data_IF_833476548264
#
_entry.id   IF_833476548264
#
_cell.length_a   1.000
_cell.length_b   1.000
_cell.length_c   1.000
_cell.angle_alpha   90.00
_cell.angle_beta   90.00
_cell.angle_gamma   90.00
#
_symmetry.space_group_name_H-M   'P 1'
#
loop_
_entity.id
_entity.type
_entity.pdbx_description
1 polymer ?
#
# COMPACT_ATOMS: atom_id res chain seq x y z
N UNK A 1 -30.40 5.90 14.54
CA UNK A 1 -30.36 4.94 14.44
C UNK A 1 -29.33 4.61 14.24
N UNK A 2 -28.47 3.50 14.59
CA UNK A 2 -27.22 3.01 14.71
C UNK A 2 -27.33 2.06 13.44
N UNK A 3 -26.14 2.68 12.47
CA UNK A 3 -25.75 1.71 11.55
C UNK A 3 -24.85 0.58 12.16
N UNK A 4 -25.01 -0.38 11.91
CA UNK A 4 -24.47 -1.67 12.43
C UNK A 4 -22.88 -1.66 11.31
N UNK A 5 -21.76 -1.54 12.07
CA UNK A 5 -20.39 -1.62 10.70
C UNK A 5 -20.43 -3.03 10.53
N UNK A 6 -20.71 -3.56 10.06
CA UNK A 6 -20.09 -4.91 9.20
C UNK A 6 -18.64 -5.02 9.50
N UNK A 7 -18.06 -5.63 10.25
CA UNK A 7 -16.37 -5.38 9.99
C UNK A 7 -15.84 -6.34 8.32
N UNK A 8 -15.39 -5.91 7.62
CA UNK A 8 -14.89 -5.85 6.29
C UNK A 8 -13.60 -6.98 6.99
N UNK A 9 -13.40 -7.95 6.28
CA UNK A 9 -12.21 -9.20 7.11
C UNK A 9 -11.27 -9.26 5.74
N UNK A 10 -10.34 -9.42 5.93
CA UNK A 10 -9.24 -9.11 4.74
C UNK A 10 -8.15 -10.51 5.26
N UNK A 11 -8.49 -11.89 4.76
CA UNK A 11 -8.48 -12.48 4.19
C UNK A 11 -7.46 -13.40 3.44
N UNK A 12 -6.08 -13.57 3.60
CA UNK A 12 -5.24 -14.56 3.03
C UNK A 12 -5.27 -15.88 3.50
N UNK A 13 -5.75 -16.80 2.63
CA UNK A 13 -5.56 -18.19 3.11
C UNK A 13 -4.31 -18.79 2.62
N UNK A 14 -3.88 -19.70 3.15
CA UNK A 14 -3.26 -20.72 2.61
C UNK A 14 -3.47 -21.84 2.26
N UNK A 15 -3.87 -22.60 1.45
CA UNK A 15 -4.65 -23.87 1.37
C UNK A 15 -3.74 -24.72 1.12
N UNK A 16 -3.66 -25.58 2.07
CA UNK A 16 -2.38 -26.95 2.36
C UNK A 16 -3.54 -27.94 2.03
N UNK A 17 -3.65 -28.30 0.84
CA UNK A 17 -4.34 -29.53 -0.06
C UNK A 17 -3.76 -30.49 0.16
N UNK A 18 -3.99 -31.56 1.07
CA UNK A 18 -3.54 -33.12 1.36
C UNK A 18 -4.81 -33.97 -0.04
N UNK A 19 -3.62 -33.91 -1.44
CA UNK A 19 -4.50 -34.26 -2.42
C UNK A 19 -5.00 -36.11 -2.54
N UNK A 20 -6.19 -35.75 -2.75
CA UNK A 20 -6.72 -37.09 -3.34
C UNK A 20 -6.87 -37.49 -4.53
N UNK A 21 -5.59 -38.28 -5.14
CA UNK A 21 -5.45 -38.13 -6.40
C UNK A 21 -7.25 -38.80 -7.76
N UNK A 22 -7.10 -37.99 -8.12
CA UNK A 22 -8.63 -38.24 -9.42
C UNK A 22 -7.79 -38.01 -10.52
N UNK A 23 -7.57 -39.24 -10.82
CA UNK A 23 -6.60 -39.14 -12.72
C UNK A 23 -7.67 -38.63 -13.52
N UNK A 24 -7.55 -37.41 -14.11
CA UNK A 24 -7.80 -36.90 -15.57
C UNK A 24 -6.95 -35.86 -16.48
N UNK A 25 -6.01 -36.70 -17.26
CA UNK A 25 -5.38 -35.68 -18.00
C UNK A 25 -5.66 -34.77 -19.27
N UNK A 26 -5.53 -33.85 -17.97
CA UNK A 26 -5.46 -32.68 -18.92
C UNK A 26 -4.73 -31.70 -17.84
N UNK A 27 -3.89 -31.09 -18.03
CA UNK A 27 -3.00 -30.21 -17.41
C UNK A 27 -3.98 -29.39 -16.49
N UNK A 28 -3.98 -29.60 -15.09
CA UNK A 28 -5.08 -28.86 -14.13
C UNK A 28 -3.96 -28.01 -13.58
N UNK A 29 -3.77 -26.70 -13.13
CA UNK A 29 -2.91 -25.92 -12.20
C UNK A 29 -4.26 -25.93 -11.22
N UNK A 30 -3.63 -25.60 -10.15
CA UNK A 30 -3.97 -25.79 -9.02
C UNK A 30 -3.73 -24.16 -7.99
N UNK A 31 -5.11 -24.19 -7.32
CA UNK A 31 -4.76 -22.80 -6.78
C UNK A 31 -3.61 -22.70 -5.56
N UNK A 32 -2.75 -22.08 -5.86
CA UNK A 32 -1.72 -21.97 -4.31
C UNK A 32 -2.02 -20.78 -3.39
N UNK A 33 -2.38 -19.98 -3.74
CA UNK A 33 -3.26 -18.70 -2.93
C UNK A 33 -4.11 -17.68 -3.55
N UNK A 34 -5.34 -17.53 -2.64
CA UNK A 34 -6.53 -17.12 -2.49
C UNK A 34 -7.05 -15.87 -1.54
N UNK A 35 -7.62 -14.85 -1.92
CA UNK A 35 -7.79 -13.73 -1.28
C UNK A 35 -8.65 -12.91 -1.50
N UNK A 36 -9.16 -12.20 -0.32
CA UNK A 36 -10.29 -11.02 -0.75
C UNK A 36 -9.83 -10.15 0.08
N UNK A 37 -11.15 -9.03 -0.32
CA UNK A 37 -10.80 -7.62 0.69
C UNK A 37 -12.03 -6.68 0.26
N UNK A 38 -12.86 -6.48 1.52
CA UNK A 38 -14.09 -5.84 1.08
C UNK A 38 -13.87 -4.38 1.37
N UNK A 39 -12.53 -3.78 1.38
CA UNK A 39 -11.80 -2.38 1.24
C UNK A 39 -11.96 -1.74 0.25
N UNK A 40 -12.79 -0.48 0.23
CA UNK A 40 -12.71 0.61 -0.73
C UNK A 40 -11.19 1.06 -0.96
N UNK A 41 -10.85 1.68 -2.13
CA UNK A 41 -9.49 1.99 -2.44
C UNK A 41 -8.40 1.23 -3.52
N UNK A 42 -7.49 1.86 -3.29
CA UNK A 42 -6.47 1.44 -4.49
C UNK A 42 -5.61 0.33 -3.84
N UNK A 43 -5.45 -1.09 -4.75
CA UNK A 43 -5.53 -1.84 -4.66
C UNK A 43 -4.13 -2.34 -5.33
N UNK A 44 -3.54 -3.42 -5.19
CA UNK A 44 -2.68 -3.75 -5.68
C UNK A 44 -2.27 -5.67 -5.50
N UNK A 45 -1.58 -6.23 -6.35
CA UNK A 45 -1.16 -8.04 -6.01
C UNK A 45 0.25 -8.15 -7.15
N UNK A 46 0.90 -8.79 -6.31
CA UNK A 46 1.89 -8.95 -7.05
C UNK A 46 2.39 -11.24 -6.76
N UNK A 47 2.73 -11.40 -7.35
CA UNK A 47 3.15 -13.36 -7.29
C UNK A 47 4.02 -12.82 -8.26
N UNK A 48 5.36 -13.55 -7.62
CA UNK A 48 6.55 -13.34 -8.40
C UNK A 48 6.99 -15.01 -8.18
N UNK A 49 7.84 -15.67 -9.26
CA UNK A 49 8.23 -16.80 -9.16
C UNK A 49 9.78 -16.92 -8.26
N UNK A 50 10.02 -17.90 -7.68
CA UNK A 50 11.65 -17.48 -6.80
C UNK A 50 12.52 -19.01 -7.79
N UNK A 51 11.80 -19.46 -8.38
CA UNK A 51 12.67 -20.06 -9.54
C UNK A 51 12.83 -19.62 -10.83
N UNK A 52 13.56 -20.65 -11.74
CA UNK A 52 14.31 -19.64 -12.97
C UNK A 52 12.86 -19.36 -14.23
N UNK A 53 12.05 -20.39 -13.54
CA UNK A 53 10.52 -20.49 -14.21
C UNK A 53 9.69 -21.17 -13.60
N UNK A 54 8.46 -20.81 -13.53
CA UNK A 54 7.21 -21.33 -12.82
C UNK A 54 6.38 -21.44 -13.95
N UNK A 55 6.22 -22.59 -14.56
CA UNK A 55 5.37 -22.67 -16.36
C UNK A 55 3.43 -22.83 -15.47
N UNK A 56 2.80 -22.04 -16.52
CA UNK A 56 1.48 -21.95 -16.36
C UNK A 56 1.08 -21.17 -14.62
N UNK A 57 1.83 -20.22 -14.63
CA UNK A 57 1.49 -19.24 -13.57
C UNK A 57 0.14 -18.47 -13.99
N UNK A 58 -0.76 -18.36 -13.12
CA UNK A 58 -2.00 -16.76 -13.64
C UNK A 58 -2.60 -16.80 -12.73
N UNK A 59 -2.39 -14.91 -12.52
CA UNK A 59 -3.35 -14.65 -11.53
C UNK A 59 -5.06 -14.37 -11.80
N UNK A 60 -5.88 -14.30 -11.34
CA UNK A 60 -7.13 -14.50 -11.57
C UNK A 60 -8.14 -13.28 -10.52
N UNK A 61 -8.58 -11.82 -10.70
CA UNK A 61 -8.96 -10.96 -10.07
C UNK A 61 -10.18 -10.98 -10.50
N UNK A 62 -11.21 -11.06 -9.82
CA UNK A 62 -12.63 -10.78 -9.80
C UNK A 62 -12.69 -9.18 -8.70
N UNK A 63 -13.43 -8.45 -9.35
CA UNK A 63 -13.96 -7.18 -8.97
C UNK A 63 -15.31 -6.73 -9.11
N UNK A 64 -15.83 -6.24 -8.62
CA UNK A 64 -17.49 -6.00 -8.79
C UNK A 64 -18.15 -6.31 -10.33
N UNK A 65 -17.28 -5.77 -11.07
CA UNK A 65 -17.83 -5.12 -12.46
C UNK A 65 -17.11 -6.04 -13.68
N UNK A 66 -15.81 -6.96 -13.19
CA UNK A 66 -14.78 -7.28 -14.01
C UNK A 66 -14.30 -8.54 -13.62
N UNK A 67 -13.74 -9.60 -14.30
CA UNK A 67 -12.61 -10.80 -14.24
C UNK A 67 -11.82 -10.47 -15.05
N UNK A 68 -10.00 -10.10 -14.18
CA UNK A 68 -8.74 -10.45 -15.11
C UNK A 68 -8.51 -11.27 -14.74
N UNK A 69 -7.86 -12.00 -16.40
CA UNK A 69 -6.89 -13.18 -16.17
C UNK A 69 -5.75 -12.83 -16.52
N UNK A 70 -4.27 -12.45 -15.79
CA UNK A 70 -3.09 -12.13 -16.40
C UNK A 70 -1.96 -13.51 -15.74
N UNK A 71 -1.47 -14.09 -17.39
CA UNK A 71 -0.43 -15.04 -17.47
C UNK A 71 0.53 -15.08 -17.74
N UNK A 72 1.92 -15.48 -17.07
CA UNK A 72 3.40 -15.19 -17.30
C UNK A 72 4.17 -16.28 -16.72
N UNK A 73 5.01 -16.67 -16.80
CA UNK A 73 5.86 -17.71 -16.34
C UNK A 73 6.83 -17.32 -15.14
N UNK A 74 6.60 -15.84 -14.60
CA UNK A 74 7.63 -15.28 -13.52
C UNK A 74 7.15 -14.38 -12.65
N UNK A 75 6.30 -13.39 -13.44
CA UNK A 75 5.71 -12.73 -12.32
C UNK A 75 4.02 -12.24 -13.16
N UNK A 76 3.50 -12.27 -12.17
CA UNK A 76 1.86 -12.19 -12.60
C UNK A 76 1.47 -11.04 -11.39
N UNK A 77 1.03 -9.91 -11.65
CA UNK A 77 0.33 -8.73 -10.83
C UNK A 77 -1.48 -7.90 -11.56
N UNK A 78 -1.46 -7.36 -10.49
CA UNK A 78 -2.83 -6.88 -10.86
C UNK A 78 -2.89 -5.55 -9.82
N UNK A 79 -3.01 -4.01 -10.40
CA UNK A 79 -3.56 -3.11 -9.53
C UNK A 79 -4.39 -2.42 -10.35
N UNK A 80 -5.27 -1.68 -9.42
CA UNK A 80 -6.87 -1.01 -9.67
C UNK A 80 -7.22 -0.54 -8.63
N UNK A 81 -8.21 0.39 -9.30
CA UNK A 81 -8.95 0.98 -7.69
C UNK A 81 -10.41 0.02 -7.56
N UNK A 82 -10.54 -0.12 -6.32
CA UNK A 82 -11.53 -1.09 -5.91
C UNK A 82 -13.04 -0.17 -5.29
N UNK A 83 -13.66 -0.51 -6.07
CA UNK A 83 -14.97 0.52 -5.19
C UNK A 83 -15.97 -0.63 -4.66
N UNK A 84 -15.87 -1.75 -3.21
CA UNK A 84 -16.44 -2.90 -3.06
C UNK A 84 -15.45 -4.12 -2.28
N UNK A 85 -16.19 -5.20 -3.09
CA UNK A 85 -14.95 -6.05 -3.18
C UNK A 85 -14.10 -6.48 -4.07
N UNK A 86 -13.22 -6.74 -3.89
CA UNK A 86 -12.38 -7.74 -4.73
C UNK A 86 -11.50 -9.10 -4.61
N UNK A 87 -11.50 -10.49 -5.20
CA UNK A 87 -11.10 -11.17 -4.93
C UNK A 87 -9.92 -12.00 -5.77
N UNK A 88 -9.13 -12.79 -5.57
CA UNK A 88 -7.98 -12.91 -6.27
C UNK A 88 -7.55 -14.63 -6.21
N UNK A 89 -6.93 -15.21 -7.36
CA UNK A 89 -6.53 -16.17 -6.94
C UNK A 89 -5.37 -16.59 -7.71
N UNK A 90 -3.88 -17.67 -7.44
CA UNK A 90 -3.34 -17.65 -8.40
C UNK A 90 -3.27 -19.14 -8.69
N UNK A 91 -3.03 -19.58 -9.43
CA UNK A 91 -3.54 -21.27 -9.98
C UNK A 91 -1.59 -20.88 -10.83
N UNK A 92 -1.37 -21.76 -10.65
CA UNK A 92 0.04 -22.94 -10.70
C UNK A 92 -0.29 -23.86 -11.05
N UNK A 93 1.02 -24.75 -12.19
CA UNK A 93 1.44 -26.31 -12.21
C UNK A 93 1.43 -26.79 -10.77
N UNK A 94 0.64 -27.91 -10.38
CA UNK A 94 0.76 -28.70 -9.01
C UNK A 94 2.12 -29.63 -8.74
N UNK A 95 3.38 -29.20 -9.47
CA UNK A 95 4.38 -29.67 -9.11
C UNK A 95 5.33 -28.67 -8.13
N UNK A 96 4.96 -27.52 -8.29
CA UNK A 96 5.09 -26.45 -7.61
C UNK A 96 4.46 -26.45 -5.93
N UNK A 97 5.39 -25.93 -5.56
CA UNK A 97 4.85 -25.69 -3.90
C UNK A 97 4.83 -23.75 -3.18
N UNK A 98 4.14 -23.58 -2.29
CA UNK A 98 3.70 -22.54 -2.17
C UNK A 98 5.42 -21.19 -1.57
N UNK A 99 6.30 -22.19 -1.11
CA UNK A 99 7.62 -21.73 -1.01
C UNK A 99 8.38 -21.31 -2.38
N UNK A 100 7.75 -21.52 -3.68
CA UNK A 100 8.18 -21.01 -5.22
C UNK A 100 8.15 -19.59 -5.19
N UNK A 101 7.07 -19.49 -4.54
CA UNK A 101 6.30 -17.51 -4.96
C UNK A 101 6.78 -16.48 -3.88
N UNK A 102 7.06 -15.78 -4.53
CA UNK A 102 7.14 -14.81 -3.31
C UNK A 102 5.79 -13.72 -3.45
N UNK A 103 5.18 -13.37 -2.35
CA UNK A 103 3.58 -12.50 -2.29
C UNK A 103 3.77 -10.89 -2.17
N UNK A 104 3.62 -9.86 -2.79
CA UNK A 104 3.96 -8.68 -2.60
C UNK A 104 2.05 -8.22 -2.66
N UNK A 105 1.43 -6.95 -1.97
CA UNK A 105 0.56 -6.43 -2.13
C UNK A 105 0.07 -5.15 -1.35
N UNK A 106 -0.42 -4.12 -1.63
CA UNK A 106 -1.08 -3.03 -1.12
C UNK A 106 -2.57 -3.74 -1.09
N UNK A 107 -2.90 -3.93 0.04
CA UNK A 107 -4.63 -3.70 0.40
C UNK A 107 -4.63 -3.58 1.58
N UNK A 108 -6.06 -2.34 1.32
CA UNK A 108 -6.22 -1.51 2.68
C UNK A 108 -6.82 -1.95 4.07
N UNK A 109 -6.40 -1.69 4.85
CA UNK A 109 -7.18 -2.17 6.04
C UNK A 109 -8.42 -1.20 6.50
N UNK A 110 -9.06 -1.39 7.38
CA UNK A 110 -10.06 -0.55 8.33
C UNK A 110 -9.34 0.43 9.13
N UNK A 111 -8.23 0.32 9.69
CA UNK A 111 -7.14 1.42 9.86
C UNK A 111 -6.46 2.12 9.91
N UNK A 112 -6.04 1.70 8.39
CA UNK A 112 -5.22 2.33 7.47
C UNK A 112 -6.48 3.97 7.02
N UNK A 113 -5.17 4.74 6.81
CA UNK A 113 -6.06 6.50 6.00
C UNK A 113 -5.83 5.84 4.38
N UNK A 114 -7.02 5.73 4.03
CA UNK A 114 -7.39 5.44 2.36
C UNK A 114 -7.46 6.84 1.98
N UNK A 115 -6.89 7.01 0.68
CA UNK A 115 -7.19 7.94 -0.18
C UNK A 115 -8.09 7.85 -0.79
N UNK A 116 -9.54 8.36 -0.82
CA UNK A 116 -10.75 8.42 -1.50
C UNK A 116 -11.20 9.57 -2.39
N UNK A 117 -10.28 10.42 -2.46
CA UNK A 117 -10.32 11.02 -3.83
C UNK A 117 -8.83 11.67 -4.38
N UNK A 118 -8.50 12.30 -5.29
CA UNK A 118 -7.23 12.80 -5.78
C UNK A 118 -7.23 13.63 -4.69
N UNK A 119 -5.48 14.10 -4.25
CA UNK A 119 -5.20 15.01 -3.67
C UNK A 119 -4.00 16.15 -4.81
N UNK A 120 -3.59 17.13 -3.76
CA UNK A 120 -2.84 18.23 -4.77
C UNK A 120 -1.08 17.70 -5.28
N UNK A 121 -1.19 18.13 -6.51
CA UNK A 121 -0.17 17.30 -6.98
C UNK A 121 1.26 17.99 -6.48
N UNK A 122 0.67 19.33 -5.84
CA UNK A 122 1.68 19.86 -5.68
C UNK A 122 1.64 20.66 -3.93
N UNK A 123 2.79 20.81 -2.92
CA UNK A 123 2.41 21.84 -1.82
C UNK A 123 2.04 22.79 -1.74
N UNK A 124 0.45 23.17 -1.46
CA UNK A 124 0.14 24.92 -1.30
C UNK A 124 0.79 25.72 -1.36
N UNK A 125 0.92 26.90 -1.88
CA UNK A 125 1.55 27.92 -1.42
C UNK A 125 1.25 28.76 -0.17
N UNK A 126 2.34 29.22 0.37
CA UNK A 126 2.39 30.10 1.85
C UNK A 126 1.24 30.98 1.57
N UNK A 127 0.39 30.88 2.57
CA UNK A 127 -0.83 32.19 3.10
C UNK A 127 -2.15 31.40 2.38
N UNK A 128 -2.31 30.20 1.48
CA UNK A 128 -3.14 29.80 0.99
C UNK A 128 -3.67 28.53 1.86
N UNK A 129 -5.22 29.37 2.65
CA UNK A 129 -5.77 28.84 3.60
C UNK A 129 -6.93 27.96 2.89
N UNK A 130 -6.93 26.18 3.46
CA UNK A 130 -7.82 25.74 2.85
C UNK A 130 -7.80 24.11 3.58
N UNK A 131 -9.18 23.35 3.66
CA UNK A 131 -9.15 22.27 4.27
C UNK A 131 -8.18 21.05 3.43
N UNK A 132 -7.23 20.31 4.11
CA UNK A 132 -6.05 20.04 3.24
C UNK A 132 -6.69 18.53 3.75
N UNK A 133 -6.34 17.56 3.22
CA UNK A 133 -5.73 16.08 3.74
C UNK A 133 -4.99 15.86 4.62
N UNK A 134 -4.96 15.65 5.97
CA UNK A 134 -3.93 15.36 6.51
C UNK A 134 -3.67 13.98 7.49
N UNK A 135 -2.42 13.75 7.65
CA UNK A 135 -2.19 12.27 8.39
C UNK A 135 -1.91 12.57 9.73
N UNK A 136 -2.60 12.26 10.90
CA UNK A 136 -2.43 12.16 12.37
C UNK A 136 -2.39 10.98 12.81
N UNK A 137 -0.94 11.12 13.13
CA UNK A 137 -0.42 10.02 13.55
C UNK A 137 0.74 10.06 14.97
N UNK A 138 0.09 10.54 15.87
CA UNK A 138 0.58 10.66 17.15
C UNK A 138 0.55 9.13 17.87
N UNK A 139 2.01 8.82 18.39
CA UNK A 139 2.05 7.81 19.12
C UNK A 139 1.91 8.11 20.43
N UNK A 140 1.35 7.48 21.16
CA UNK A 140 1.01 7.32 22.83
C UNK A 140 2.06 7.12 23.13
N UNK A 141 3.08 6.22 23.33
CA UNK A 141 4.68 6.17 23.37
C UNK A 141 5.41 7.53 23.64
N UNK A 142 6.55 7.28 24.86
CA UNK A 142 6.96 8.08 25.10
C UNK A 142 8.53 7.27 25.66
N UNK A 143 9.63 7.33 24.56
CA UNK A 143 11.13 6.91 24.97
C UNK A 143 11.00 5.58 25.28
N UNK A 144 10.58 4.86 24.92
CA UNK A 144 10.58 3.19 24.85
C UNK A 144 9.74 2.87 26.46
N UNK A 145 8.79 3.36 26.59
CA UNK A 145 7.72 3.14 27.61
C UNK A 145 6.54 2.82 27.33
N UNK A 146 6.59 1.83 26.50
CA UNK A 146 5.31 1.19 25.36
C UNK A 146 4.92 0.02 26.28
N UNK A 147 3.89 -0.66 26.40
CA UNK A 147 3.42 -1.76 26.48
C UNK A 147 3.31 -2.12 24.93
N UNK A 148 3.79 -3.48 24.69
CA UNK A 148 3.43 -4.20 23.48
C UNK A 148 2.22 -3.75 22.66
N UNK A 149 1.14 -3.73 23.20
CA UNK A 149 -0.22 -3.55 22.36
C UNK A 149 -0.18 -1.74 21.88
N UNK A 150 0.14 -0.94 22.97
CA UNK A 150 0.18 0.40 22.62
C UNK A 150 1.43 0.70 20.82
N UNK A 151 2.48 -0.25 21.16
CA UNK A 151 3.27 -0.39 19.91
C UNK A 151 2.25 -0.45 18.37
N UNK A 152 1.76 -1.58 18.59
CA UNK A 152 0.49 -2.64 17.68
C UNK A 152 -0.34 -0.99 17.17
N UNK A 153 -0.56 -0.13 17.70
CA UNK A 153 -1.67 1.09 17.43
C UNK A 153 -0.92 2.46 17.55
N UNK A 154 0.50 2.08 17.24
CA UNK A 154 1.24 3.62 16.97
C UNK A 154 0.97 4.26 15.53
N UNK A 155 1.37 5.53 15.43
CA UNK A 155 1.02 6.01 13.99
C UNK A 155 0.23 5.56 12.98
N UNK A 156 0.14 5.79 12.43
CA UNK A 156 -0.91 5.61 11.09
C UNK A 156 -0.26 5.18 9.59
N UNK A 157 -0.80 3.91 9.24
CA UNK A 157 -0.50 4.06 7.58
C UNK A 157 -1.41 4.22 6.81
N UNK A 158 -0.48 5.26 5.77
CA UNK A 158 -1.35 6.20 4.49
C UNK A 158 -1.16 5.08 3.40
N UNK A 159 -2.46 4.70 2.61
CA UNK A 159 -2.96 4.05 1.11
C UNK A 159 -3.30 5.07 0.16
N UNK A 160 -2.62 5.40 -0.90
CA UNK A 160 -2.93 6.36 -1.83
C UNK A 160 -2.45 5.26 -3.28
N UNK A 161 -2.49 6.34 -4.23
CA UNK A 161 -2.15 5.87 -5.57
C UNK A 161 -2.09 7.60 -6.29
N UNK A 162 -1.15 7.13 -7.21
CA UNK A 162 -1.06 8.15 -8.22
C UNK A 162 -1.87 7.27 -9.27
N UNK A 163 -2.48 8.08 -10.07
CA UNK A 163 -3.71 7.86 -11.15
C UNK A 163 -2.68 8.03 -12.59
N UNK A 164 -1.78 8.80 -12.46
CA UNK A 164 -1.23 8.90 -13.75
C UNK A 164 -0.07 9.46 -13.54
N UNK A 165 1.02 9.34 -14.96
CA UNK A 165 2.27 9.53 -14.81
C UNK A 165 2.89 10.97 -14.63
N UNK A 166 1.84 11.98 -14.53
CA UNK A 166 1.75 13.46 -13.96
C UNK A 166 1.34 13.73 -12.58
N UNK A 167 0.55 12.12 -12.09
CA UNK A 167 0.28 12.87 -10.89
C UNK A 167 1.54 12.74 -9.50
N UNK A 168 0.86 13.35 -8.32
CA UNK A 168 1.37 13.60 -7.66
C UNK A 168 0.75 13.65 -6.14
N UNK A 169 1.08 13.30 -5.08
CA UNK A 169 0.13 13.58 -3.71
C UNK A 169 0.55 14.29 -2.97
N UNK A 170 0.10 15.64 -2.49
CA UNK A 170 0.78 16.30 -1.39
C UNK A 170 -0.26 16.24 -0.20
N UNK A 171 0.39 15.74 0.87
CA UNK A 171 -0.18 15.33 2.26
C UNK A 171 -0.04 16.56 3.04
N UNK A 172 -0.52 16.46 4.26
CA UNK A 172 -0.09 17.65 5.59
C UNK A 172 0.31 16.29 6.59
N UNK A 173 1.60 16.57 7.18
CA UNK A 173 1.55 15.78 8.64
C UNK A 173 1.20 16.84 9.74
N UNK A 174 0.16 16.19 10.32
CA UNK A 174 -0.18 17.10 12.14
C UNK A 174 0.57 16.70 12.89
N UNK A 175 1.25 18.50 13.55
CA UNK A 175 2.25 18.16 14.78
C UNK A 175 2.77 19.90 15.09
N UNK A 176 3.67 19.21 15.98
CA UNK A 176 4.42 20.53 16.67
C UNK A 176 5.75 20.41 16.70
N UNK A 177 6.01 22.03 17.32
CA UNK A 177 7.77 22.26 17.67
C UNK A 177 8.49 21.52 18.19
N UNK A 178 8.98 20.59 18.39
CA UNK A 178 10.02 19.60 18.81
C UNK A 178 9.38 18.03 19.11
N UNK A 179 8.53 17.60 17.95
CA UNK A 179 8.09 16.46 17.35
C UNK A 179 9.38 15.61 16.20
N UNK A 180 9.17 14.45 16.52
CA UNK A 180 9.77 13.44 15.88
C UNK A 180 9.09 12.47 14.87
N UNK A 181 9.33 13.03 13.42
CA UNK A 181 8.11 12.17 12.43
C UNK A 181 9.14 10.64 12.11
N UNK A 182 8.75 9.86 12.39
CA UNK A 182 9.07 8.45 11.33
C UNK A 182 8.72 8.49 10.30
N UNK A 183 8.98 8.15 9.03
CA UNK A 183 8.40 7.72 7.78
C UNK A 183 9.30 6.35 7.51
N UNK A 184 8.35 5.28 7.18
CA UNK A 184 9.09 4.13 7.07
C UNK A 184 7.98 2.89 6.25
N UNK A 185 8.32 1.76 5.95
CA UNK A 185 7.29 1.01 5.43
C UNK A 185 6.62 1.37 4.19
N UNK A 186 8.35 1.92 3.34
CA UNK A 186 7.36 2.68 1.85
C UNK A 186 7.24 1.04 0.55
N UNK A 187 6.02 1.15 -0.11
CA UNK A 187 5.71 -0.14 -0.18
C UNK A 187 4.91 1.09 -2.06
N UNK A 188 5.30 0.44 -3.00
CA UNK A 188 4.55 0.44 -4.06
C UNK A 188 5.37 -0.44 -5.54
N UNK A 189 4.61 -0.60 -6.46
CA UNK A 189 4.93 -1.77 -7.53
C UNK A 189 5.73 -0.80 -8.28
N UNK A 190 5.23 0.18 -8.60
CA UNK A 190 6.35 0.87 -9.06
C UNK A 190 7.86 2.06 -8.08
N UNK A 191 8.66 2.80 -8.71
CA UNK A 191 9.78 3.40 -7.52
C UNK A 191 8.72 4.92 -7.25
N UNK A 192 8.91 4.76 -6.06
CA UNK A 192 8.15 5.91 -5.93
C UNK A 192 9.41 6.70 -4.72
N UNK A 193 9.25 8.00 -4.78
CA UNK A 193 9.88 8.89 -4.03
C UNK A 193 8.63 10.03 -3.18
N UNK A 194 8.88 9.89 -1.66
CA UNK A 194 8.05 10.77 -0.39
C UNK A 194 9.60 11.74 -0.33
N UNK A 195 8.91 13.04 -0.83
CA UNK A 195 9.50 14.51 -0.77
C UNK A 195 9.45 15.17 0.73
N UNK A 196 9.86 15.23 1.78
CA UNK A 196 9.55 16.35 2.70
C UNK A 196 9.51 17.56 2.75
N UNK A 197 8.51 18.39 3.06
CA UNK A 197 8.94 20.18 2.48
C UNK A 197 8.47 20.62 4.05
N UNK A 198 8.90 21.60 4.56
CA UNK A 198 8.50 22.90 5.77
C UNK A 198 7.97 24.09 4.62
N UNK A 199 6.43 24.51 4.79
CA UNK A 199 5.20 25.67 4.53
C UNK A 199 5.35 26.74 5.50
N UNK A 200 6.19 27.68 5.45
CA UNK A 200 5.63 28.65 6.01
C UNK A 200 5.54 29.83 5.69
N UNK A 201 6.53 30.63 5.32
CA UNK A 201 5.97 32.08 4.74
C UNK A 201 6.93 31.57 3.31
N UNK A 202 7.57 30.40 3.29
CA UNK A 202 8.16 30.17 2.05
C UNK A 202 7.90 28.61 2.08
N UNK A 203 8.65 28.15 0.90
CA UNK A 203 8.18 26.47 0.73
C UNK A 203 9.15 26.08 0.66
N UNK A 204 10.38 24.50 1.69
CA UNK A 204 11.51 24.97 1.49
C UNK A 204 11.17 22.80 1.27
N UNK A 205 11.94 22.17 -0.27
CA UNK A 205 11.87 20.93 0.49
C UNK A 205 13.43 20.67 1.33
N UNK A 206 13.20 19.57 2.17
CA UNK A 206 13.63 19.46 3.62
C UNK A 206 14.50 18.01 3.01
N UNK A 207 14.37 17.45 2.27
CA UNK A 207 14.44 16.67 1.57
C UNK A 207 13.55 15.41 0.79
N UNK A 208 14.45 14.26 0.56
CA UNK A 208 13.73 13.36 0.06
C UNK A 208 13.98 11.66 0.34
N UNK A 209 13.46 10.74 0.26
CA UNK A 209 13.54 9.16 0.43
C UNK A 209 12.95 8.88 -0.90
N UNK A 210 13.16 7.38 -1.03
CA UNK A 210 12.75 6.63 -2.16
C UNK A 210 12.40 5.38 -1.83
N UNK A 211 11.17 4.24 -2.30
CA UNK A 211 10.33 3.23 -2.11
C UNK A 211 12.05 1.69 -2.44
N UNK A 212 12.44 2.23 -3.02
CA UNK A 212 13.92 1.79 -3.66
C UNK A 212 14.78 1.52 -2.49
N UNK A 213 14.79 2.36 -1.44
CA UNK A 213 15.71 2.50 -0.18
C UNK A 213 14.98 1.70 1.08
N UNK A 214 16.13 1.00 1.88
CA UNK A 214 15.43 -0.34 2.63
C UNK A 214 15.65 0.74 4.12
N UNK A 215 15.36 2.16 4.13
CA UNK A 215 15.65 3.12 5.22
C UNK A 215 14.38 3.69 6.12
N UNK A 216 14.38 3.44 7.18
CA UNK A 216 13.53 4.51 7.56
C UNK A 216 13.62 6.19 7.87
N UNK A 217 13.36 7.04 7.48
CA UNK A 217 13.88 8.84 7.38
C UNK A 217 12.97 9.10 8.94
N UNK A 218 14.10 10.25 9.58
CA UNK A 218 13.67 10.87 11.31
C UNK A 218 13.74 11.97 10.75
N UNK A 219 12.45 12.61 10.98
CA UNK A 219 12.52 14.10 10.68
C UNK A 219 12.25 15.12 12.02
N UNK A 220 13.06 16.58 12.33
CA UNK A 220 12.33 16.88 12.94
C UNK A 220 11.35 17.76 13.16
N UNK A 221 10.14 17.94 13.31
CA UNK A 221 8.77 18.45 12.84
C UNK A 221 9.48 20.22 12.85
N UNK A 222 9.14 20.88 11.65
CA UNK A 222 9.83 22.28 11.52
C UNK A 222 9.20 22.93 12.61
N UNK A 223 9.87 24.35 13.30
CA UNK A 223 9.66 25.24 14.14
C UNK A 223 8.92 26.23 13.14
N UNK A 224 7.81 26.60 13.49
CA UNK A 224 7.07 27.31 13.40
C UNK A 224 6.53 27.31 11.80
N UNK A 225 6.42 26.04 11.51
CA UNK A 225 6.58 25.84 10.02
C UNK A 225 5.15 24.72 9.86
N UNK A 226 4.71 24.32 8.64
CA UNK A 226 4.11 23.09 8.62
C UNK A 226 4.45 21.68 7.64
N UNK A 227 4.61 20.66 8.22
CA UNK A 227 5.72 19.82 7.53
C UNK A 227 4.62 19.21 6.48
N UNK A 228 5.30 18.73 5.25
CA UNK A 228 4.19 18.40 3.79
C UNK A 228 5.00 16.94 3.75
N UNK A 229 4.55 16.23 3.40
CA UNK A 229 5.07 15.04 2.61
C UNK A 229 4.55 15.20 0.92
N UNK A 230 5.51 14.98 -0.04
CA UNK A 230 4.57 14.97 -1.42
C UNK A 230 4.93 13.53 -2.35
N UNK A 231 4.08 12.67 -2.34
CA UNK A 231 4.61 11.58 -3.19
C UNK A 231 4.84 11.69 -4.90
N UNK A 232 5.99 11.28 -5.34
CA UNK A 232 6.19 11.13 -6.75
C UNK A 232 6.16 10.49 -7.23
N UNK A 233 6.29 9.77 -8.44
CA UNK A 233 6.88 8.95 -9.65
C UNK A 233 8.03 9.15 -9.57
N UNK A 234 8.90 7.96 -9.50
CA UNK A 234 10.08 7.92 -10.16
C UNK A 234 10.67 7.61 -11.34
N UNK A 235 9.47 6.78 -11.83
CA UNK A 235 8.93 6.05 -12.83
C UNK A 235 7.79 6.76 -14.08
N UNK A 236 7.42 7.09 -14.82
CA UNK A 236 6.25 6.92 -15.77
C UNK A 236 5.80 5.57 -15.52
N UNK A 237 4.73 5.71 -14.79
CA UNK A 237 4.03 4.49 -15.02
C UNK A 237 2.43 5.79 -14.47
N UNK A 238 1.33 4.34 -15.43
CA UNK A 238 0.28 4.92 -15.35
C UNK A 238 -0.72 4.52 -14.05
N UNK A 239 -0.36 3.73 -13.63
CA UNK A 239 -1.33 3.61 -12.30
C UNK A 239 -0.07 2.88 -10.89
N UNK A 240 -0.27 3.55 -9.85
CA UNK A 240 1.15 3.18 -9.25
C UNK A 240 0.16 3.32 -7.39
N UNK A 241 -0.15 2.21 -6.57
CA UNK A 241 -0.55 2.27 -5.34
C UNK A 241 0.22 2.55 -4.80
N UNK A 242 0.46 3.39 -3.81
CA UNK A 242 1.57 3.26 -2.32
C UNK A 242 0.83 3.16 -1.58
N UNK A 243 1.91 2.70 -0.40
CA UNK A 243 1.62 2.45 1.35
C UNK A 243 2.70 2.94 1.85
N UNK A 244 2.52 3.93 3.04
CA UNK A 244 3.56 4.17 4.23
C UNK A 244 3.50 4.48 5.20
N UNK A 245 4.00 4.00 6.33
CA UNK A 245 3.84 4.11 7.52
C UNK A 245 4.73 5.66 7.86
N UNK A 246 3.54 5.99 9.04
CA UNK A 246 3.79 7.63 9.78
C UNK A 246 3.86 6.97 11.13
N UNK A 247 5.00 7.44 11.81
CA UNK A 247 4.90 7.64 13.62
C UNK A 247 5.42 8.92 14.09
N UNK A 248 4.45 9.72 14.59
CA UNK A 248 4.94 11.13 15.47
C UNK A 248 5.20 10.54 16.84
#
# INVERSE_FOLDING_TARGET
MGAARLGSIVAVLMLMVSGLVGANDDGESEVFFQGNSDVDGPFWVEFSCELDTCQDMELVVWTNDSQYRIMDTHLVEWSGFVDGSVSWELLANPSLVIENFAVRSIIGEQSDIIENSDLPDLVPPPGQQGEWASISASSNCQLNRCNRSEILSEGASFVGILDTSADDDAILIEGDDGDIVKISNIHSPDSISIEYWSRSDSKTLIGSISSSESSSVYLDYPEDAELWVRIVHSDESDFSPYRFDLVR
#
